data_IF_831228224278
#
_entry.id   IF_831228224278
#
_cell.length_a   1.000
_cell.length_b   1.000
_cell.length_c   1.000
_cell.angle_alpha   90.00
_cell.angle_beta   90.00
_cell.angle_gamma   90.00
#
_symmetry.space_group_name_H-M   'P 1'
#
loop_
_entity.id
_entity.type
_entity.pdbx_description
1 polymer ?
#
# COMPACT_ATOMS: atom_id res chain seq x y z
N UNK A 1 12.93 -27.22 13.12
CA UNK A 1 11.34 -26.75 11.90
C UNK A 1 11.74 -25.05 12.30
N UNK A 2 11.58 -24.19 13.01
CA UNK A 2 11.79 -23.06 13.45
C UNK A 2 12.75 -22.17 12.62
N UNK A 3 14.00 -22.77 12.05
CA UNK A 3 15.12 -22.54 10.73
C UNK A 3 14.58 -22.32 9.39
N UNK A 4 13.86 -23.59 9.07
CA UNK A 4 13.04 -23.13 7.55
C UNK A 4 12.41 -21.80 7.39
N UNK A 5 11.88 -21.28 8.56
CA UNK A 5 10.95 -20.71 8.43
C UNK A 5 11.37 -19.11 8.55
N UNK A 6 12.34 -18.99 9.51
CA UNK A 6 13.42 -17.58 8.98
C UNK A 6 14.18 -17.58 7.96
N UNK A 7 14.53 -18.77 7.22
CA UNK A 7 15.27 -18.62 6.04
C UNK A 7 13.94 -18.25 4.67
N UNK A 8 13.15 -18.86 4.80
CA UNK A 8 11.95 -18.68 3.74
C UNK A 8 11.23 -16.73 3.53
N UNK A 9 11.33 -16.11 5.20
CA UNK A 9 11.26 -15.32 5.24
C UNK A 9 12.11 -14.17 4.76
N UNK A 10 13.94 -14.62 5.21
CA UNK A 10 14.70 -13.60 4.92
C UNK A 10 14.73 -13.79 3.15
N UNK A 11 14.40 -14.71 2.77
CA UNK A 11 14.24 -14.92 1.23
C UNK A 11 13.25 -13.74 0.52
N UNK A 12 12.28 -13.97 1.38
CA UNK A 12 10.91 -13.00 0.84
C UNK A 12 11.34 -11.34 0.86
N UNK A 13 11.98 -11.27 2.38
CA UNK A 13 12.40 -9.89 2.34
C UNK A 13 13.63 -9.43 1.27
N UNK A 14 13.99 -10.56 0.79
CA UNK A 14 15.19 -9.56 0.01
C UNK A 14 14.46 -9.72 -1.43
N UNK A 15 13.63 -10.15 -1.84
CA UNK A 15 12.89 -10.58 -3.24
C UNK A 15 12.33 -9.62 -3.36
N UNK A 16 11.58 -9.29 -2.21
CA UNK A 16 9.67 -8.34 -2.13
C UNK A 16 9.90 -7.08 -1.35
N UNK A 17 10.92 -6.83 -0.68
CA UNK A 17 10.79 -5.68 0.49
C UNK A 17 10.65 -4.10 -0.21
N UNK A 18 11.30 -4.50 -1.47
CA UNK A 18 11.13 -3.21 -2.49
C UNK A 18 9.66 -2.96 -3.03
N UNK A 19 9.13 -3.87 -3.23
CA UNK A 19 7.94 -3.81 -3.63
C UNK A 19 6.81 -3.90 -2.78
N UNK A 20 6.93 -4.08 -1.64
CA UNK A 20 6.74 -4.04 -0.49
C UNK A 20 6.58 -2.41 0.21
N UNK A 21 7.38 -2.10 -0.07
CA UNK A 21 7.67 -0.41 0.21
C UNK A 21 7.19 0.28 -0.81
N UNK A 22 7.50 0.05 -1.93
CA UNK A 22 6.59 0.86 -3.16
C UNK A 22 5.05 0.89 -2.94
N UNK A 23 4.59 -0.24 -2.80
CA UNK A 23 2.92 -0.55 -2.17
C UNK A 23 3.13 0.08 -1.16
N UNK A 24 3.49 0.21 0.13
CA UNK A 24 2.92 1.53 1.10
C UNK A 24 3.09 2.43 0.80
N UNK A 25 4.15 2.97 -0.02
CA UNK A 25 4.35 4.60 -0.07
C UNK A 25 3.23 4.68 -1.10
N UNK A 26 3.05 4.38 -1.93
CA UNK A 26 1.56 4.14 -2.97
C UNK A 26 0.13 4.18 -1.58
N UNK A 27 0.01 3.89 -1.31
CA UNK A 27 -1.18 3.67 -0.12
C UNK A 27 -0.95 4.67 1.15
N UNK A 28 0.17 4.85 1.80
CA UNK A 28 0.11 5.75 2.94
C UNK A 28 -0.18 7.21 2.04
N UNK A 29 0.86 7.79 1.26
CA UNK A 29 1.02 8.96 0.89
C UNK A 29 2.08 9.18 1.37
N UNK A 30 3.32 8.62 2.20
CA UNK A 30 4.95 8.65 2.89
C UNK A 30 5.77 7.66 2.26
N UNK A 31 6.88 8.09 2.77
CA UNK A 31 8.09 7.74 2.31
C UNK A 31 9.31 7.78 3.69
N UNK A 32 8.81 8.02 4.33
CA UNK A 32 9.12 7.53 5.48
C UNK A 32 8.44 6.23 6.37
N UNK A 33 8.60 5.40 5.83
CA UNK A 33 7.78 4.02 6.25
C UNK A 33 8.50 2.76 6.45
N UNK A 34 10.20 2.43 6.82
CA UNK A 34 10.71 1.66 6.67
C UNK A 34 9.81 0.41 8.34
N UNK A 35 9.29 1.39 8.90
CA UNK A 35 8.59 0.53 9.88
C UNK A 35 7.21 0.19 9.76
N UNK A 36 7.02 0.32 8.58
CA UNK A 36 5.83 -0.54 7.89
C UNK A 36 6.10 -1.87 7.51
N UNK A 37 7.03 -1.58 6.81
CA UNK A 37 7.78 -2.97 5.77
C UNK A 37 8.23 -3.63 7.32
N UNK A 38 8.59 -3.07 8.25
CA UNK A 38 9.26 -4.10 8.76
C UNK A 38 8.20 -4.94 9.41
N UNK A 39 7.55 -3.99 10.09
CA UNK A 39 5.92 -4.63 11.00
C UNK A 39 5.16 -5.44 9.49
N UNK A 40 5.13 -5.65 8.41
CA UNK A 40 4.89 -6.48 7.36
C UNK A 40 5.37 -7.66 7.47
N UNK A 41 7.12 -7.67 7.63
CA UNK A 41 7.18 -8.91 7.45
C UNK A 41 7.70 -9.21 8.74
N UNK A 42 7.53 -8.61 10.00
CA UNK A 42 7.04 -9.42 11.39
C UNK A 42 6.03 -10.12 11.35
N UNK A 43 4.67 -9.55 10.86
CA UNK A 43 3.94 -10.35 10.96
C UNK A 43 3.91 -11.28 9.85
N UNK A 44 4.22 -11.65 8.78
CA UNK A 44 4.69 -12.41 7.70
C UNK A 44 5.40 -13.81 8.43
N UNK A 45 6.24 -13.34 9.63
CA UNK A 45 6.77 -14.40 9.93
C UNK A 45 6.17 -14.99 11.26
N UNK A 46 5.19 -14.23 11.55
CA UNK A 46 4.11 -14.73 12.65
C UNK A 46 3.21 -15.45 12.14
N UNK A 47 2.73 -15.31 10.71
CA UNK A 47 1.33 -15.91 10.20
C UNK A 47 1.91 -17.24 9.57
N UNK A 48 3.25 -17.27 8.94
CA UNK A 48 3.87 -18.22 7.66
C UNK A 48 3.77 -19.65 8.41
N UNK A 49 3.93 -20.08 10.38
CA UNK A 49 3.36 -21.22 10.14
C UNK A 49 2.17 -22.22 10.33
N UNK A 50 1.18 -21.09 10.04
CA UNK A 50 0.20 -22.33 9.59
C UNK A 50 -0.49 -21.27 8.20
N UNK A 51 0.41 -21.23 7.74
CA UNK A 51 -0.43 -20.93 6.11
C UNK A 51 0.90 -21.64 5.21
N UNK A 52 0.21 -22.41 4.12
CA UNK A 52 0.65 -22.97 2.70
C UNK A 52 0.48 -21.62 1.88
N UNK A 53 1.63 -21.12 1.37
CA UNK A 53 1.61 -19.75 0.69
C UNK A 53 2.18 -19.74 -0.65
N UNK A 54 1.12 -20.34 -1.61
CA UNK A 54 1.38 -20.38 -3.14
C UNK A 54 2.02 -19.02 -4.10
N UNK A 55 1.70 -18.10 -3.39
CA UNK A 55 1.93 -16.85 -4.18
C UNK A 55 2.23 -15.68 -2.96
N UNK A 56 4.06 -15.85 -2.53
CA UNK A 56 4.72 -14.58 -1.56
C UNK A 56 4.02 -13.43 -1.75
N UNK A 57 4.12 -13.00 -2.76
CA UNK A 57 3.72 -11.83 -3.82
C UNK A 57 2.80 -11.26 -3.10
N UNK A 58 1.56 -11.82 -3.13
CA UNK A 58 0.54 -11.75 -3.21
C UNK A 58 -0.27 -11.54 -1.60
N UNK A 59 0.20 -12.19 -1.16
CA UNK A 59 0.25 -12.65 0.12
C UNK A 59 0.80 -11.41 0.88
N UNK A 60 2.12 -11.05 0.62
CA UNK A 60 3.09 -10.12 1.29
C UNK A 60 2.07 -9.37 1.15
N UNK A 61 1.61 -8.67 0.10
CA UNK A 61 0.45 -7.37 -0.04
C UNK A 61 -0.15 -7.36 0.77
N UNK A 62 -1.18 -8.26 1.07
CA UNK A 62 -2.41 -8.42 2.24
C UNK A 62 -2.22 -8.05 3.39
N UNK A 63 -1.03 -8.85 3.93
CA UNK A 63 -0.11 -8.28 4.86
C UNK A 63 -0.03 -6.84 5.49
N UNK A 64 0.64 -6.21 3.98
CA UNK A 64 0.98 -4.83 3.51
C UNK A 64 0.01 -3.87 4.15
N UNK A 65 -1.39 -4.35 3.21
CA UNK A 65 -2.39 -3.73 2.98
C UNK A 65 -3.03 -3.71 4.56
N UNK A 66 -3.18 -4.43 5.27
CA UNK A 66 -3.57 -4.63 6.66
C UNK A 66 -2.81 -3.43 7.54
N UNK A 67 -1.40 -3.83 7.44
CA UNK A 67 -0.68 -3.08 7.99
C UNK A 67 -0.91 -1.15 7.94
N UNK A 68 -0.75 -1.17 6.65
CA UNK A 68 -1.77 0.41 6.37
C UNK A 68 -2.85 1.15 6.67
N UNK A 69 -3.68 -0.17 6.76
CA UNK A 69 -5.44 0.65 7.11
C UNK A 69 -4.90 0.60 8.67
N UNK A 70 -4.48 -0.45 9.54
CA UNK A 70 -4.11 -0.04 10.79
C UNK A 70 -3.17 1.21 11.31
N UNK A 71 -2.38 1.51 10.02
CA UNK A 71 -1.66 2.68 10.14
C UNK A 71 -2.42 4.30 10.57
N UNK A 72 -3.08 4.05 9.39
CA UNK A 72 -3.98 5.20 8.88
C UNK A 72 -5.07 5.38 9.99
N UNK A 73 -5.55 4.11 10.68
CA UNK A 73 -6.65 4.16 11.93
C UNK A 73 -6.15 4.59 12.78
N UNK A 74 -4.76 4.71 12.96
CA UNK A 74 -4.08 5.35 14.02
C UNK A 74 -4.03 6.91 14.23
N UNK A 75 -3.47 7.06 13.12
CA UNK A 75 -3.43 8.68 12.54
C UNK A 75 -4.65 9.39 12.81
N UNK A 76 -5.92 8.33 12.10
CA UNK A 76 -7.00 9.76 12.29
C UNK A 76 -7.69 9.53 14.17
N UNK A 77 -7.48 8.20 14.53
CA UNK A 77 -7.30 8.29 16.03
C UNK A 77 -6.42 9.56 16.92
N UNK A 78 -5.49 9.79 16.21
CA UNK A 78 -4.56 10.66 16.74
C UNK A 78 -4.99 12.27 16.41
N UNK A 79 -5.38 12.42 15.26
CA UNK A 79 -6.19 13.91 15.35
C UNK A 79 -7.47 14.16 15.85
N UNK A 80 -7.95 13.25 16.48
CA UNK A 80 -8.93 13.77 17.34
C UNK A 80 -8.72 14.13 18.72
N UNK A 81 -7.19 13.53 19.01
CA UNK A 81 -7.04 14.18 20.34
C UNK A 81 -6.54 15.56 20.58
N UNK A 82 -6.84 16.21 21.69
CA UNK A 82 -6.35 17.69 22.09
C UNK A 82 -5.08 17.76 21.91
N UNK A 83 -4.52 18.70 21.58
CA UNK A 83 -2.93 19.46 21.16
C UNK A 83 -2.17 18.70 22.29
N UNK A 84 -3.14 19.41 23.53
CA UNK A 84 -1.61 18.59 24.65
C UNK A 84 -1.13 17.23 25.19
N UNK A 85 -2.43 16.13 23.95
CA UNK A 85 -1.90 14.80 24.10
C UNK A 85 -0.70 14.68 22.53
N UNK A 86 -1.08 15.42 21.99
CA UNK A 86 0.26 15.15 20.63
C UNK A 86 1.39 15.59 20.76
N UNK A 87 1.69 17.05 21.86
CA UNK A 87 3.14 16.83 21.79
C UNK A 87 4.16 15.82 22.70
N UNK A 88 3.65 14.37 23.28
CA UNK A 88 3.98 13.79 23.68
C UNK A 88 4.26 12.01 22.90
N UNK A 89 3.44 12.54 21.69
CA UNK A 89 3.38 11.02 21.08
C UNK A 89 3.80 11.51 19.39
N UNK A 90 4.27 12.98 18.88
CA UNK A 90 4.73 13.13 17.42
C UNK A 90 5.95 13.71 18.29
N UNK A 91 6.90 13.07 17.86
CA UNK A 91 8.37 12.84 18.15
C UNK A 91 9.06 12.40 16.75
N UNK A 92 7.94 13.10 15.20
CA UNK A 92 8.94 12.66 14.36
C UNK A 92 8.96 14.34 13.72
N UNK A 93 10.25 14.32 14.28
CA UNK A 93 11.14 15.68 13.21
C UNK A 93 10.90 15.00 11.66
N UNK A 94 10.24 15.66 11.19
CA UNK A 94 10.12 15.46 9.41
C UNK A 94 11.54 16.31 8.88
N UNK A 95 12.68 15.93 8.81
CA UNK A 95 13.57 16.26 8.05
C UNK A 95 12.67 16.49 6.38
N UNK A 96 12.59 17.77 5.82
CA UNK A 96 12.31 18.09 4.50
C UNK A 96 12.83 17.56 3.67
N UNK A 97 14.38 17.10 3.83
CA UNK A 97 15.45 16.82 2.78
C UNK A 97 15.15 15.16 2.44
N UNK A 98 14.25 14.39 2.79
CA UNK A 98 14.13 13.22 2.60
C UNK A 98 13.05 12.89 1.53
N UNK A 99 12.19 14.33 0.80
CA UNK A 99 11.45 14.14 0.42
C UNK A 99 12.31 13.69 -1.16
N UNK A 100 12.43 12.74 -1.72
CA UNK A 100 12.13 12.05 -2.75
C UNK A 100 12.00 13.20 -3.97
N UNK A 101 12.28 13.69 -4.99
CA UNK A 101 11.93 14.38 -5.48
C UNK A 101 10.93 13.67 -6.71
N UNK A 102 9.98 13.29 -5.96
CA UNK A 102 8.58 12.88 -6.93
C UNK A 102 8.47 13.65 -8.02
N UNK A 103 8.78 13.37 -8.73
CA UNK A 103 7.89 14.27 -10.33
C UNK A 103 6.65 14.69 -9.81
N UNK A 104 6.38 15.78 -10.14
CA UNK A 104 5.12 16.34 -10.06
C UNK A 104 4.34 15.52 -10.72
N UNK A 105 3.90 14.53 -11.82
CA UNK A 105 3.13 14.13 -12.13
C UNK A 105 2.93 12.92 -10.95
N UNK A 106 3.77 12.24 -10.64
CA UNK A 106 4.00 10.85 -8.90
C UNK A 106 3.25 11.76 -8.21
N UNK A 107 3.52 13.22 -7.53
CA UNK A 107 2.64 14.08 -6.40
C UNK A 107 1.46 13.90 -6.80
N UNK A 108 0.79 14.32 -8.48
CA UNK A 108 -0.76 14.69 -8.66
C UNK A 108 -1.23 13.02 -8.15
N UNK A 109 -0.56 12.21 -8.73
CA UNK A 109 -1.34 10.62 -8.91
C UNK A 109 -1.57 10.45 -7.24
N UNK A 110 -0.63 10.81 -6.23
CA UNK A 110 -0.75 10.75 -5.25
C UNK A 110 -2.04 10.95 -4.53
N UNK A 111 -2.22 11.98 -4.55
CA UNK A 111 -3.61 13.08 -4.18
C UNK A 111 -4.48 12.43 -4.61
N UNK A 112 -4.56 12.38 -6.24
CA UNK A 112 -5.45 11.16 -6.69
C UNK A 112 -6.25 10.53 -5.73
N UNK A 113 -5.26 9.72 -5.59
CA UNK A 113 -5.70 7.92 -4.88
C UNK A 113 -6.06 8.26 -3.60
N UNK A 114 -5.37 9.47 -3.18
CA UNK A 114 -5.65 9.66 -1.34
C UNK A 114 -6.74 9.73 -1.54
N UNK A 115 -7.47 10.83 -2.58
CA UNK A 115 -8.82 11.25 -2.54
C UNK A 115 -10.20 10.31 -2.89
N UNK A 116 -9.52 9.34 -3.50
CA UNK A 116 -10.89 8.39 -4.05
C UNK A 116 -11.46 7.42 -2.43
N UNK A 117 -12.58 6.82 -2.50
CA UNK A 117 -12.69 5.81 -1.43
C UNK A 117 -12.03 4.71 -1.64
N UNK A 118 -11.61 4.32 -0.21
CA UNK A 118 -10.74 3.08 0.40
C UNK A 118 -11.01 1.94 -1.11
N UNK A 119 -12.02 1.52 -1.10
CA UNK A 119 -12.24 0.20 -1.97
C UNK A 119 -11.75 0.67 -3.19
N UNK A 120 -11.58 1.87 -4.32
CA UNK A 120 -11.25 2.39 -4.94
C UNK A 120 -9.52 2.56 -5.28
N UNK A 121 -9.28 3.04 -4.10
CA UNK A 121 -7.85 3.12 -3.96
C UNK A 121 -7.19 1.53 -4.27
N UNK A 122 -7.68 0.88 -3.21
CA UNK A 122 -7.25 -0.85 -3.00
C UNK A 122 -6.87 -1.47 -4.15
N UNK A 123 -8.28 -1.41 -5.12
CA UNK A 123 -7.68 -1.73 -6.69
C UNK A 123 -7.33 -1.15 -7.45
N UNK A 124 -6.97 0.00 -7.52
CA UNK A 124 -6.31 1.04 -8.53
C UNK A 124 -4.48 0.68 -8.27
N UNK A 125 -3.97 0.96 -6.85
CA UNK A 125 -3.11 0.35 -6.47
C UNK A 125 -2.67 -0.95 -6.72
N UNK A 126 -3.51 -2.37 -6.73
CA UNK A 126 -3.19 -3.69 -6.75
C UNK A 126 -3.03 -3.90 -8.50
N UNK A 127 -4.47 -3.43 -8.98
CA UNK A 127 -3.91 -3.57 -10.08
C UNK A 127 -3.64 -2.83 -11.04
N UNK A 128 -3.80 -1.42 -11.11
CA UNK A 128 -3.31 -0.27 -12.12
C UNK A 128 -1.45 -0.30 -11.72
N UNK A 129 -1.20 -0.28 -10.86
CA UNK A 129 0.35 0.28 -10.64
C UNK A 129 1.30 -0.93 -10.07
N UNK A 130 0.64 -1.94 -9.35
CA UNK A 130 1.47 -3.32 -9.09
C UNK A 130 1.11 -4.39 -9.98
N UNK A 131 0.18 -3.95 -11.20
CA UNK A 131 0.11 -5.16 -11.86
C UNK A 131 -0.65 -6.58 -11.40
N UNK A 132 -1.05 -6.56 -11.00
CA UNK A 132 -1.92 -7.75 -10.26
C UNK A 132 -2.94 -8.16 -10.88
N UNK A 133 -2.60 -9.28 -11.78
CA UNK A 133 -4.38 -9.78 -12.07
C UNK A 133 -5.73 -9.77 -11.14
N UNK A 134 -6.78 -10.08 -12.15
CA UNK A 134 -8.40 -9.67 -11.56
C UNK A 134 -8.28 -10.99 -10.26
N UNK A 135 -7.65 -11.97 -10.25
CA UNK A 135 -7.07 -12.93 -9.40
C UNK A 135 -6.89 -12.84 -7.97
N UNK A 136 -5.56 -12.23 -8.57
CA UNK A 136 -4.23 -11.40 -7.16
C UNK A 136 -5.03 -10.84 -6.55
N UNK A 137 -5.61 -10.05 -7.36
CA UNK A 137 -6.64 -8.58 -6.56
C UNK A 137 -7.36 -8.51 -5.71
N UNK A 138 -8.26 -9.89 -5.94
CA UNK A 138 -9.72 -10.70 -5.26
C UNK A 138 -8.95 -11.36 -3.97
N UNK A 139 -7.67 -12.48 -4.18
CA UNK A 139 -7.05 -12.77 -3.03
C UNK A 139 -6.31 -11.76 -1.89
N UNK A 140 -6.02 -10.63 -2.39
CA UNK A 140 -5.33 -9.98 -1.29
C UNK A 140 -6.79 -8.82 -0.95
N UNK A 141 -7.87 -9.07 -1.29
CA UNK A 141 -8.90 -8.14 -0.66
C UNK A 141 -9.98 -8.66 -0.08
N UNK A 142 -9.68 -10.21 -0.17
CA UNK A 142 -11.21 -11.17 0.10
C UNK A 142 -12.67 -11.16 -0.96
N UNK A 143 -12.17 -10.52 -2.17
CA UNK A 143 -13.19 -10.22 -3.17
C UNK A 143 -13.40 -11.14 -4.40
N UNK A 144 -14.76 -11.20 -4.83
CA UNK A 144 -14.88 -11.85 -6.21
C UNK A 144 -13.99 -11.16 -7.63
N UNK A 145 -13.66 -12.06 -8.68
CA UNK A 145 -12.50 -11.09 -9.69
C UNK A 145 -13.70 -10.32 -10.05
N UNK A 146 -15.39 -10.37 -10.62
CA UNK A 146 -16.14 -9.77 -10.83
C UNK A 146 -16.01 -8.68 -9.71
N UNK A 147 -16.42 -8.27 -8.89
CA UNK A 147 -16.00 -7.40 -7.50
C UNK A 147 -14.89 -6.25 -8.12
N UNK A 148 -13.52 -6.93 -8.05
CA UNK A 148 -12.58 -6.53 -8.21
C UNK A 148 -12.79 -5.64 -9.67
N UNK A 149 -13.21 -6.25 -10.97
CA UNK A 149 -13.48 -5.89 -12.47
C UNK A 149 -14.73 -4.35 -12.03
N UNK A 150 -15.52 -4.64 -11.50
CA UNK A 150 -16.28 -3.82 -11.27
C UNK A 150 -15.84 -2.49 -10.66
N UNK A 151 -15.28 -2.58 -9.75
CA UNK A 151 -14.55 -2.21 -8.86
C UNK A 151 -13.85 -0.53 -9.39
N UNK A 152 -12.69 -1.36 -10.31
CA UNK A 152 -11.79 -1.32 -11.34
C UNK A 152 -12.39 -0.12 -12.13
N UNK A 153 -13.35 -0.80 -13.01
CA UNK A 153 -14.14 0.50 -14.27
C UNK A 153 -14.92 1.53 -13.23
N UNK A 154 -15.52 1.65 -11.97
CA UNK A 154 -15.67 2.48 -11.66
C UNK A 154 -14.81 3.32 -10.91
N UNK A 155 -13.44 3.19 -10.36
CA UNK A 155 -12.43 3.86 -9.78
C UNK A 155 -11.74 4.67 -11.18
N UNK A 156 -11.68 4.11 -12.38
CA UNK A 156 -11.09 5.06 -13.55
C UNK A 156 -12.24 6.12 -13.42
N UNK A 157 -13.17 5.89 -13.68
CA UNK A 157 -14.57 6.27 -14.06
C UNK A 157 -14.59 7.88 -13.17
N UNK A 158 -14.47 7.02 -11.81
CA UNK A 158 -14.28 8.39 -10.85
C UNK A 158 -13.05 9.71 -10.89
N UNK A 159 -11.87 9.02 -11.39
CA UNK A 159 -10.54 10.23 -11.53
C UNK A 159 -10.98 10.89 -12.78
N UNK A 160 -11.41 10.05 -13.89
CA UNK A 160 -12.33 10.87 -15.21
C UNK A 160 -12.96 12.35 -14.66
N UNK A 161 -13.48 11.42 -14.07
CA UNK A 161 -15.02 12.59 -13.91
C UNK A 161 -14.21 14.29 -12.91
N UNK A 162 -13.52 13.68 -12.31
CA UNK A 162 -12.53 14.78 -11.51
C UNK A 162 -11.58 15.93 -12.03
N UNK A 163 -11.32 15.31 -13.44
CA UNK A 163 -10.07 16.33 -13.66
C UNK A 163 -9.71 16.25 -15.22
N UNK A 164 -10.68 15.85 -16.19
CA UNK A 164 -10.13 15.76 -17.45
C UNK A 164 -9.42 15.02 -18.29
N UNK A 165 -8.30 14.36 -17.31
CA UNK A 165 -6.74 13.96 -17.19
C UNK A 165 -7.04 12.73 -17.65
N UNK A 166 -6.02 12.05 -19.10
CA UNK A 166 -5.71 10.84 -19.20
C UNK A 166 -4.59 9.88 -18.61
N UNK A 167 -6.06 9.46 -17.71
CA UNK A 167 -5.19 8.14 -16.58
C UNK A 167 -3.89 7.52 -17.23
N UNK A 168 -3.80 7.10 -18.81
CA UNK A 168 -2.97 6.58 -19.02
C UNK A 168 -1.72 6.88 -19.24
N UNK A 169 -1.55 8.47 -19.50
CA UNK A 169 -0.14 9.13 -19.29
C UNK A 169 0.11 9.01 -17.47
N UNK A 170 -0.15 9.50 -17.01
CA UNK A 170 -0.16 9.74 -15.11
C UNK A 170 0.02 8.06 -14.95
N UNK A 171 -0.44 7.10 -14.87
CA UNK A 171 0.06 5.44 -14.74
C UNK A 171 0.74 5.36 -15.66
N UNK A 172 1.26 5.31 -16.90
CA UNK A 172 2.59 4.82 -17.43
C UNK A 172 3.98 5.95 -16.65
N UNK A 173 3.52 6.65 -16.45
CA UNK A 173 4.84 7.52 -15.45
C UNK A 173 5.05 6.88 -14.13
N UNK A 174 4.28 6.41 -13.38
CA UNK A 174 4.40 6.21 -12.45
C UNK A 174 5.21 4.42 -12.07
N UNK A 175 4.76 3.99 -13.31
CA UNK A 175 5.34 2.35 -13.53
C UNK A 175 7.13 2.52 -13.78
N UNK A 176 7.64 3.31 -14.61
CA UNK A 176 8.62 3.51 -14.84
C UNK A 176 9.40 4.14 -13.46
#
# INVERSE_FOLDING_TARGET
>A
MEDHTGARIEQWFHSYSQDVYRFLVYYTGRTDIDDLVQETFIRALKAIHDTEVENPKTWLFAIARNVAIDERRKTKLISWLPDIFLQHLVSHDKTPEESLELSENKRLLYEMINQLKSSYRDVLILRGIKGLSSKETAEVLGWTEAKVNLTMHRAIKSIQNKRNVSIAEVMNDAIM
#
